data_IF_673818658243
#
_entry.id   IF_673818658243
#
_cell.length_a   1.000
_cell.length_b   1.000
_cell.length_c   1.000
_cell.angle_alpha   90.00
_cell.angle_beta   90.00
_cell.angle_gamma   90.00
#
_symmetry.space_group_name_H-M   'P 1'
#
loop_
_entity.id
_entity.type
_entity.pdbx_description
1 polymer ?
#
# COMPACT_ATOMS: atom_id res chain seq x y z
N UNK A 1 -37.32 -28.02 -3.03
CA UNK A 1 -35.62 -28.52 -3.12
C UNK A 1 -34.97 -26.91 -3.57
N UNK A 2 -34.47 -26.31 -2.43
CA UNK A 2 -33.60 -25.16 -3.19
C UNK A 2 -32.45 -25.27 -3.84
N UNK A 3 -32.06 -24.49 -4.95
CA UNK A 3 -31.18 -24.40 -5.79
C UNK A 3 -29.90 -23.74 -4.74
N UNK A 4 -28.85 -24.85 -4.44
CA UNK A 4 -27.59 -23.83 -3.51
C UNK A 4 -26.65 -23.27 -4.67
N UNK A 5 -26.27 -22.22 -4.95
CA UNK A 5 -25.29 -21.36 -5.72
C UNK A 5 -24.21 -21.86 -5.14
N UNK A 6 -23.27 -22.24 -6.18
CA UNK A 6 -22.06 -22.96 -5.88
C UNK A 6 -20.92 -21.67 -5.74
N UNK A 7 -20.71 -21.27 -4.79
CA UNK A 7 -19.68 -20.05 -4.78
C UNK A 7 -18.44 -20.70 -4.71
N UNK A 8 -17.61 -20.84 -6.24
CA UNK A 8 -16.40 -21.50 -6.27
C UNK A 8 -15.05 -20.94 -5.67
N UNK A 9 -14.44 -22.16 -5.02
CA UNK A 9 -13.39 -22.13 -4.15
C UNK A 9 -12.26 -20.80 -4.26
N UNK A 10 -11.60 -20.26 -2.55
CA UNK A 10 -10.01 -19.74 -3.13
C UNK A 10 -9.33 -19.60 -4.56
N UNK A 11 -9.40 -18.19 -4.44
CA UNK A 11 -8.08 -17.52 -5.24
C UNK A 11 -7.18 -17.93 -4.50
N UNK A 12 -5.93 -18.59 -5.22
CA UNK A 12 -4.68 -18.61 -3.62
C UNK A 12 -3.85 -17.53 -4.41
N UNK A 13 -3.59 -16.63 -3.01
CA UNK A 13 -2.10 -16.49 -2.80
C UNK A 13 -1.75 -15.84 -3.33
N UNK A 14 -1.21 -15.25 -4.34
CA UNK A 14 -0.06 -14.84 -5.46
C UNK A 14 -0.07 -13.05 -5.32
N UNK A 15 -0.74 -12.46 -5.38
CA UNK A 15 -1.00 -11.08 -5.61
C UNK A 15 -0.88 -9.77 -4.52
N UNK A 16 0.63 -9.79 -3.88
CA UNK A 16 0.94 -9.34 -2.44
C UNK A 16 1.30 -8.04 -3.07
N UNK A 17 0.57 -6.74 -2.77
CA UNK A 17 0.88 -5.57 -2.81
C UNK A 17 1.77 -5.37 -1.78
N UNK A 18 2.65 -4.85 -2.70
CA UNK A 18 4.24 -4.04 -2.26
C UNK A 18 4.74 -4.16 -0.52
N UNK A 19 3.16 -3.15 -0.21
CA UNK A 19 3.66 -2.69 1.24
C UNK A 19 1.89 -3.16 1.82
N UNK A 20 0.87 -2.90 1.40
CA UNK A 20 -0.54 -3.80 1.88
C UNK A 20 -0.73 -5.30 2.14
N UNK A 21 -0.18 -5.88 0.99
CA UNK A 21 0.23 -7.20 1.94
C UNK A 21 1.21 -7.72 3.16
N UNK A 22 1.60 -7.08 3.06
CA UNK A 22 2.39 -6.56 4.26
C UNK A 22 1.93 -6.13 5.42
N UNK A 23 1.41 -5.26 5.28
CA UNK A 23 0.16 -4.68 6.52
C UNK A 23 -0.80 -5.45 6.60
N UNK A 24 -1.50 -6.14 5.92
CA UNK A 24 -2.77 -7.79 6.02
C UNK A 24 -1.90 -8.58 6.48
N UNK A 25 -0.58 -8.66 6.27
CA UNK A 25 0.16 -10.03 7.12
C UNK A 25 0.67 -10.07 8.54
N UNK A 26 1.31 -8.49 8.18
CA UNK A 26 2.50 -8.26 9.48
C UNK A 26 1.35 -8.13 10.68
N UNK A 27 2.24 -9.08 11.75
CA UNK A 27 1.76 -9.02 13.28
C UNK A 27 1.36 -7.29 13.48
N UNK A 28 0.16 -7.45 14.99
CA UNK A 28 -0.02 -5.74 15.13
C UNK A 28 1.17 -4.72 15.55
N UNK A 29 1.95 -5.47 16.17
CA UNK A 29 2.95 -5.23 16.68
C UNK A 29 4.13 -4.72 15.81
N UNK A 30 4.46 -5.75 14.64
CA UNK A 30 4.80 -5.44 13.05
C UNK A 30 4.77 -3.84 12.38
N UNK A 31 3.05 -3.54 13.20
CA UNK A 31 2.72 -2.96 12.10
C UNK A 31 2.63 -1.15 12.95
N UNK A 32 2.67 -1.72 14.07
CA UNK A 32 3.46 -0.19 14.46
C UNK A 32 4.87 0.04 14.94
N UNK A 33 5.66 -0.73 14.89
CA UNK A 33 7.30 -0.10 14.82
C UNK A 33 7.28 0.07 13.63
N UNK A 34 6.06 -0.40 12.35
CA UNK A 34 6.74 0.04 11.12
C UNK A 34 5.91 1.37 10.65
N UNK A 35 5.08 1.99 11.28
CA UNK A 35 4.21 2.93 11.06
C UNK A 35 4.02 3.80 11.75
N UNK A 36 5.07 4.99 12.07
CA UNK A 36 4.45 5.88 13.18
C UNK A 36 3.00 6.95 12.46
N UNK A 37 1.71 6.74 13.49
CA UNK A 37 1.02 7.44 13.36
C UNK A 37 1.20 8.88 13.59
N UNK A 38 1.66 9.33 13.78
CA UNK A 38 1.88 10.91 13.89
C UNK A 38 2.59 11.33 11.99
N UNK A 39 3.25 10.55 11.48
CA UNK A 39 3.48 10.75 10.46
C UNK A 39 3.81 9.19 9.67
N UNK A 40 2.18 8.92 9.10
CA UNK A 40 2.48 7.77 8.33
C UNK A 40 2.65 7.33 6.81
N UNK A 41 2.84 9.16 6.07
CA UNK A 41 3.25 9.04 4.90
C UNK A 41 4.97 8.84 5.00
N UNK A 42 5.78 9.41 5.53
CA UNK A 42 6.62 9.40 5.88
C UNK A 42 7.33 8.28 6.10
N UNK A 43 6.35 7.59 7.11
CA UNK A 43 6.60 5.91 7.21
C UNK A 43 6.68 5.05 5.67
N UNK A 44 5.71 5.40 5.29
CA UNK A 44 5.59 4.65 3.90
C UNK A 44 6.75 5.24 2.45
N UNK A 45 6.84 6.29 3.14
CA UNK A 45 7.83 6.34 1.84
C UNK A 45 9.23 6.40 2.33
N UNK A 46 9.45 6.01 3.64
CA UNK A 46 11.00 5.17 3.42
C UNK A 46 10.79 3.64 3.57
N UNK A 47 9.45 3.24 3.66
CA UNK A 47 9.24 1.63 3.74
C UNK A 47 9.66 1.55 1.62
N UNK A 48 8.93 2.25 0.62
CA UNK A 48 9.11 2.64 -0.42
C UNK A 48 10.44 2.56 -0.74
N UNK A 49 11.25 3.82 -0.39
CA UNK A 49 12.47 3.93 -0.68
C UNK A 49 13.64 2.68 -0.21
N UNK A 50 13.35 1.97 0.67
CA UNK A 50 14.12 0.80 1.26
C UNK A 50 13.83 -0.26 0.13
N UNK A 51 12.51 -0.39 -0.23
CA UNK A 51 12.25 -1.37 -1.45
C UNK A 51 12.81 -1.28 -2.83
N UNK A 52 12.63 0.36 -2.92
CA UNK A 52 13.35 0.73 -4.14
C UNK A 52 15.08 0.43 -4.38
N UNK A 53 15.55 0.51 -3.34
CA UNK A 53 17.31 0.57 -2.79
C UNK A 53 17.37 -1.38 -3.07
N UNK A 54 16.74 -1.83 -1.88
CA UNK A 54 17.02 -3.13 -2.37
C UNK A 54 17.23 -3.40 -3.75
N UNK A 55 18.27 -4.44 -3.46
CA UNK A 55 18.99 -5.14 -4.91
C UNK A 55 18.08 -5.83 -5.63
N UNK A 56 17.60 -5.43 -6.29
CA UNK A 56 16.55 -6.00 -7.97
C UNK A 56 18.15 -6.62 -8.18
N UNK A 57 18.28 -7.71 -9.22
CA UNK A 57 19.28 -7.99 -10.32
C UNK A 57 18.10 -7.52 -11.16
N UNK A 58 18.74 -5.97 -11.31
CA UNK A 58 18.77 -5.38 -12.76
C UNK A 58 20.00 -6.17 -13.43
N UNK A 59 19.66 -7.14 -13.94
CA UNK A 59 20.76 -7.85 -14.64
C UNK A 59 20.14 -7.59 -15.85
N UNK A 60 20.33 -6.19 -16.70
CA UNK A 60 20.31 -6.20 -18.48
C UNK A 60 21.62 -7.02 -18.80
N UNK A 61 21.00 -8.01 -19.19
CA UNK A 61 22.54 -9.06 -19.81
C UNK A 61 21.13 -9.64 -20.78
N UNK A 62 21.93 -9.26 -22.19
CA UNK A 62 21.51 -9.88 -23.68
C UNK A 62 21.68 -10.97 -23.80
N UNK A 63 20.57 -12.24 -24.45
CA UNK A 63 20.42 -13.26 -24.88
C UNK A 63 21.42 -13.98 -24.77
N UNK A 64 21.61 -14.93 -23.98
CA UNK A 64 22.09 -16.23 -24.90
C UNK A 64 21.15 -17.69 -23.95
N UNK A 65 20.85 -18.90 -24.81
CA UNK A 65 20.54 -20.35 -24.19
C UNK A 65 19.33 -20.36 -23.80
N UNK A 66 18.26 -20.69 -24.41
CA UNK A 66 17.50 -22.07 -24.46
C UNK A 66 16.95 -22.48 -22.90
N UNK A 67 16.62 -21.79 -22.46
CA UNK A 67 16.00 -22.28 -20.59
C UNK A 67 14.56 -21.57 -20.73
N UNK A 68 13.38 -21.94 -20.77
CA UNK A 68 12.00 -21.35 -20.06
C UNK A 68 12.30 -20.35 -19.01
N UNK A 69 12.07 -19.15 -18.67
CA UNK A 69 12.56 -18.44 -17.58
C UNK A 69 11.35 -18.80 -16.92
N UNK A 70 12.17 -18.80 -15.51
CA UNK A 70 11.46 -19.00 -14.63
C UNK A 70 10.43 -17.71 -14.23
N UNK A 71 9.03 -17.98 -14.05
CA UNK A 71 7.97 -16.62 -13.96
C UNK A 71 8.15 -16.04 -12.58
N UNK A 72 8.89 -15.09 -12.46
CA UNK A 72 9.21 -14.29 -11.15
C UNK A 72 10.34 -13.18 -11.20
N UNK A 73 10.08 -12.35 -10.39
CA UNK A 73 11.27 -11.59 -10.15
C UNK A 73 11.55 -10.26 -9.99
N UNK A 74 10.90 -9.41 -11.11
CA UNK A 74 11.06 -8.21 -10.95
C UNK A 74 9.98 -7.45 -10.63
N UNK A 75 10.33 -6.73 -9.35
CA UNK A 75 8.98 -5.82 -8.45
C UNK A 75 8.34 -5.23 -9.48
N UNK A 76 8.76 -4.73 -10.13
CA UNK A 76 7.86 -3.87 -11.14
C UNK A 76 6.87 -4.51 -12.17
N UNK A 77 7.08 -5.79 -12.18
CA UNK A 77 6.39 -6.44 -12.92
C UNK A 77 4.94 -7.16 -11.98
N UNK A 78 4.76 -7.12 -10.52
CA UNK A 78 3.87 -7.30 -9.51
C UNK A 78 3.31 -5.97 -9.68
N UNK A 79 3.53 -4.97 -9.90
CA UNK A 79 2.72 -3.89 -9.58
C UNK A 79 1.98 -3.79 -10.91
N UNK A 80 2.73 -3.75 -11.92
CA UNK A 80 2.22 -3.43 -13.40
C UNK A 80 1.05 -4.62 -13.50
N UNK A 81 0.87 -5.96 -13.02
CA UNK A 81 0.17 -7.27 -12.57
C UNK A 81 -1.07 -6.64 -11.78
N UNK A 82 -1.42 -6.21 -11.20
CA UNK A 82 -2.83 -5.20 -9.93
C UNK A 82 -3.13 -4.37 -10.66
N UNK A 83 -2.87 -3.61 -12.13
CA UNK A 83 -3.90 -3.15 -13.22
C UNK A 83 -3.92 -3.37 -14.01
N UNK A 84 -3.36 -4.32 -14.80
CA UNK A 84 -3.69 -5.21 -15.79
C UNK A 84 -4.90 -6.47 -15.31
N UNK A 85 -4.90 -7.10 -14.08
CA UNK A 85 -6.24 -7.79 -14.25
C UNK A 85 -6.94 -7.59 -13.05
N UNK A 86 -8.60 -7.51 -14.01
CA UNK A 86 -9.57 -6.92 -12.67
C UNK A 86 -9.94 -7.49 -11.84
N UNK A 87 -9.66 -9.25 -11.46
CA UNK A 87 -9.55 -10.05 -10.18
C UNK A 87 -8.80 -9.77 -9.74
N UNK A 88 -7.92 -9.07 -9.62
CA UNK A 88 -6.49 -9.06 -8.55
C UNK A 88 -6.66 -7.57 -8.47
N UNK A 89 -7.04 -6.67 -8.91
CA UNK A 89 -7.34 -5.80 -8.61
C UNK A 89 -8.53 -5.64 -8.00
N UNK A 90 -9.83 -6.75 -7.76
CA UNK A 90 -10.86 -6.33 -6.50
C UNK A 90 -10.04 -6.94 -5.66
N UNK A 91 -9.46 -7.68 -5.01
CA UNK A 91 -8.54 -8.70 -4.22
C UNK A 91 -7.59 -7.91 -3.12
N UNK A 92 -6.69 -6.89 -4.11
CA UNK A 92 -6.06 -5.79 -3.99
C UNK A 92 -6.62 -4.81 -2.98
N UNK A 93 -8.18 -4.36 -3.40
CA UNK A 93 -9.07 -3.45 -2.76
C UNK A 93 -9.56 -3.89 -1.65
N UNK A 94 -9.99 -5.18 -1.58
CA UNK A 94 -10.10 -5.64 -0.06
C UNK A 94 -9.24 -6.32 0.50
N UNK A 95 -7.79 -6.02 0.28
CA UNK A 95 -6.80 -5.93 1.27
C UNK A 95 -6.55 -4.47 1.72
N UNK A 96 -6.56 -3.66 0.79
CA UNK A 96 -6.32 -2.07 1.46
C UNK A 96 -7.22 -1.91 2.58
N UNK A 97 -8.97 -2.34 2.08
CA UNK A 97 -9.80 -2.09 3.09
C UNK A 97 -9.59 -2.79 4.60
N UNK A 98 -8.88 -3.85 4.51
CA UNK A 98 -8.43 -4.48 5.77
C UNK A 98 -7.53 -4.21 6.91
N UNK A 99 -6.65 -3.22 5.26
CA UNK A 99 -4.93 -2.43 6.17
C UNK A 99 -5.53 -0.92 6.80
N UNK A 100 -6.27 -0.41 5.92
CA UNK A 100 -6.83 0.56 6.61
C UNK A 100 -8.03 0.32 8.41
N UNK A 101 -8.84 -0.68 8.44
CA UNK A 101 -9.60 -0.93 9.21
C UNK A 101 -8.28 -0.98 10.52
N UNK A 102 -7.14 -1.90 10.41
CA UNK A 102 -6.14 -2.11 11.46
C UNK A 102 -5.37 -0.88 11.96
N UNK A 103 -5.14 0.19 10.58
CA UNK A 103 -4.67 1.15 10.95
C UNK A 103 -4.81 2.27 11.82
N UNK A 104 -6.51 2.59 11.66
CA UNK A 104 -7.30 3.28 12.00
C UNK A 104 -7.37 3.53 13.68
N UNK A 105 -6.94 2.28 14.54
CA UNK A 105 -6.94 2.29 16.06
C UNK A 105 -5.60 2.79 16.26
N UNK A 106 -4.87 2.83 15.35
CA UNK A 106 -3.29 2.99 15.60
C UNK A 106 -3.27 5.13 15.59
N UNK A 107 -4.21 5.45 14.57
CA UNK A 107 -4.17 6.98 14.38
C UNK A 107 -4.78 7.05 15.39
N UNK A 108 -6.32 5.95 16.12
CA UNK A 108 -6.89 6.93 16.81
C UNK A 108 -6.23 7.12 18.42
N UNK A 109 -5.10 6.16 18.78
CA UNK A 109 -4.64 6.08 19.85
C UNK A 109 -3.34 7.50 20.17
N UNK A 110 -3.26 8.06 18.79
CA UNK A 110 -2.34 9.32 18.74
C UNK A 110 -3.11 10.52 20.19
N UNK A 111 -4.72 10.06 20.38
CA UNK A 111 -5.41 10.94 20.69
C UNK A 111 -6.22 11.90 19.55
N UNK A 112 -6.48 12.78 20.19
CA UNK A 112 -6.56 14.25 19.09
C UNK A 112 -7.99 14.17 18.17
N UNK A 113 -8.21 12.84 17.53
CA UNK A 113 -9.27 12.93 16.43
C UNK A 113 -10.31 11.63 17.14
N UNK A 114 -11.66 11.78 16.18
CA UNK A 114 -12.94 10.78 16.64
C UNK A 114 -12.33 9.57 15.62
N UNK A 115 -12.97 8.76 16.33
CA UNK A 115 -13.02 7.05 15.49
C UNK A 115 -13.41 7.23 14.56
N UNK A 116 -14.85 7.79 13.68
CA UNK A 116 -14.35 8.57 12.47
C UNK A 116 -13.81 8.88 11.80
N UNK A 117 -12.99 10.29 12.24
CA UNK A 117 -11.94 10.78 11.74
C UNK A 117 -10.85 9.70 11.35
N UNK A 118 -10.48 8.88 12.21
CA UNK A 118 -9.35 8.29 12.09
C UNK A 118 -9.48 7.26 10.89
N UNK A 119 -10.95 6.70 10.54
CA UNK A 119 -11.21 5.38 9.63
C UNK A 119 -10.88 6.18 8.37
N UNK A 120 -11.45 7.20 8.44
CA UNK A 120 -11.75 8.23 6.95
C UNK A 120 -10.07 8.68 6.30
N UNK A 121 -9.44 8.58 7.74
CA UNK A 121 -7.99 9.33 7.31
C UNK A 121 -6.69 7.85 6.94
N UNK A 122 -7.43 6.68 7.51
CA UNK A 122 -6.92 5.14 7.07
C UNK A 122 -7.28 5.09 5.50
N UNK A 123 -8.46 4.98 5.56
CA UNK A 123 -8.97 4.74 4.28
C UNK A 123 -8.61 5.64 2.93
N UNK A 124 -8.47 7.33 3.31
CA UNK A 124 -7.55 8.14 2.73
C UNK A 124 -6.57 7.49 2.79
N UNK A 125 -5.00 7.52 3.05
CA UNK A 125 -4.23 7.07 3.43
C UNK A 125 -3.99 5.18 2.66
N UNK A 126 -4.61 4.57 2.91
CA UNK A 126 -4.55 3.43 1.84
C UNK A 126 -5.26 3.14 0.30
N UNK A 127 -5.99 4.12 0.33
CA UNK A 127 -6.87 3.83 -1.19
C UNK A 127 -5.81 5.25 -2.14
N UNK A 128 -5.13 6.49 -1.57
CA UNK A 128 -4.15 7.06 -1.93
C UNK A 128 -2.63 6.44 -1.97
N UNK A 129 -2.05 6.03 -1.98
CA UNK A 129 -0.98 4.88 -2.07
C UNK A 129 -1.42 4.08 -3.50
N UNK A 130 -2.52 3.68 -3.40
CA UNK A 130 -2.74 2.71 -4.27
C UNK A 130 -3.28 3.73 -5.63
N UNK A 131 -3.61 4.96 -5.48
CA UNK A 131 -4.13 5.68 -6.59
C UNK A 131 -2.96 6.14 -7.27
N UNK A 132 -1.98 6.48 -5.95
CA UNK A 132 -0.07 6.95 -6.78
C UNK A 132 0.59 6.08 -7.48
N UNK A 133 0.26 4.34 -6.73
CA UNK A 133 0.77 3.15 -7.95
C UNK A 133 0.07 3.05 -9.00
N UNK A 134 -1.26 3.25 -9.31
CA UNK A 134 -2.13 3.22 -10.17
C UNK A 134 -1.23 4.62 -11.62
N UNK A 135 -1.22 5.44 -10.71
CA UNK A 135 -1.03 6.83 -11.67
C UNK A 135 0.87 6.56 -12.01
N UNK A 136 1.38 5.97 -11.58
CA UNK A 136 3.12 5.50 -12.01
C UNK A 136 2.53 4.37 -12.83
N UNK A 137 1.61 3.48 -12.74
CA UNK A 137 1.69 2.67 -13.69
C UNK A 137 1.60 2.98 -15.17
N UNK A 138 0.35 4.03 -14.69
CA UNK A 138 -0.49 4.74 -16.20
C UNK A 138 0.92 5.53 -17.38
N UNK A 139 1.26 6.13 -16.53
CA UNK A 139 2.53 6.76 -16.75
C UNK A 139 4.23 5.89 -17.34
N UNK A 140 3.87 4.54 -17.40
CA UNK A 140 4.43 3.76 -17.72
C UNK A 140 5.79 3.39 -16.57
N UNK A 141 5.56 3.77 -15.58
CA UNK A 141 7.01 3.36 -14.70
C UNK A 141 7.99 4.17 -14.60
N UNK A 142 8.51 5.26 -15.34
CA UNK A 142 9.61 5.84 -15.77
C UNK A 142 10.39 6.69 -14.62
N UNK A 143 9.94 6.66 -13.65
CA UNK A 143 10.35 7.57 -12.40
C UNK A 143 10.05 6.49 -11.03
N UNK A 144 10.83 6.84 -10.10
CA UNK A 144 10.39 6.15 -8.63
C UNK A 144 9.24 6.37 -8.24
N UNK A 145 8.71 5.11 -7.40
CA UNK A 145 7.27 4.73 -7.15
C UNK A 145 7.14 6.14 -6.30
N UNK A 146 8.44 5.85 -4.94
CA UNK A 146 8.39 6.70 -3.88
C UNK A 146 8.08 7.92 -4.24
N UNK A 147 8.66 8.86 -5.53
CA UNK A 147 8.12 10.09 -6.42
C UNK A 147 6.38 10.20 -6.36
N UNK A 148 5.49 8.94 -7.01
CA UNK A 148 4.53 9.39 -7.18
C UNK A 148 3.85 9.13 -5.69
N UNK A 149 4.27 8.91 -5.08
CA UNK A 149 3.62 8.33 -3.96
C UNK A 149 3.62 9.77 -2.61
N UNK A 150 5.19 10.70 -2.64
CA UNK A 150 5.30 11.46 -2.16
C UNK A 150 4.63 12.60 -3.00
N UNK A 151 4.28 12.86 -4.12
CA UNK A 151 3.48 13.96 -5.15
C UNK A 151 1.93 13.58 -4.57
N UNK A 152 1.35 12.49 -4.55
CA UNK A 152 0.05 12.00 -4.92
C UNK A 152 -0.60 12.50 -3.40
N UNK A 153 0.16 11.85 -2.39
CA UNK A 153 -0.09 11.65 -0.85
C UNK A 153 0.19 13.07 0.00
N UNK A 154 0.70 14.29 -0.88
CA UNK A 154 1.18 15.81 -0.53
C UNK A 154 -0.28 16.35 0.00
N UNK A 155 -1.71 16.06 -1.09
CA UNK A 155 -3.11 16.37 -0.22
C UNK A 155 -3.12 16.16 1.36
N UNK A 156 -2.94 14.90 1.52
CA UNK A 156 -3.21 14.55 3.03
C UNK A 156 -2.27 15.03 3.92
N UNK A 157 -0.99 15.46 3.73
CA UNK A 157 0.27 15.68 4.59
C UNK A 157 -0.26 17.19 5.28
N UNK A 158 -1.13 17.99 4.80
CA UNK A 158 -2.08 19.05 5.55
C UNK A 158 -3.21 18.43 6.70
N UNK A 159 -3.28 17.03 6.92
CA UNK A 159 -4.10 16.58 7.96
C UNK A 159 -3.14 16.11 9.16
N UNK A 160 -1.85 15.79 8.72
CA UNK A 160 -1.05 15.48 9.84
C UNK A 160 -0.12 16.44 9.97
N UNK A 161 0.17 17.92 9.75
CA UNK A 161 1.25 18.64 9.29
C UNK A 161 0.42 19.87 11.05
N UNK A 162 -0.68 19.97 10.87
CA UNK A 162 -1.39 20.56 11.25
C UNK A 162 -0.49 20.70 12.60
N UNK A 163 -0.16 22.11 13.37
CA UNK A 163 0.18 22.08 14.65
C UNK A 163 -1.50 22.44 15.48
N UNK A 164 -1.52 21.87 16.46
CA UNK A 164 -3.21 22.52 17.07
C UNK A 164 -2.83 24.38 17.08
N UNK A 165 -3.63 24.70 17.33
CA UNK A 165 -3.54 25.75 18.10
C UNK A 165 -3.26 25.46 19.63
N UNK A 166 -2.65 26.18 20.25
CA UNK A 166 -2.28 25.85 21.77
C UNK A 166 -3.55 26.08 22.58
N UNK A 167 -3.94 25.23 23.17
CA UNK A 167 -5.01 25.07 23.63
C UNK A 167 -4.65 26.24 25.38
N UNK A 168 -4.57 27.94 24.64
CA UNK A 168 -4.20 28.47 25.79
C UNK A 168 -5.54 28.50 26.79
N UNK A 169 -5.12 28.48 27.91
CA UNK A 169 -6.22 28.63 29.14
C UNK A 169 -6.74 29.99 29.42
N UNK A 170 -7.98 29.90 29.32
CA UNK A 170 -8.99 29.95 31.12
C UNK A 170 -10.67 29.69 30.89
#
# INVERSE_FOLDING_TARGET
MKAGYAVPASVSSHASLLVADEFDTMSPETLKDFLDPRDPIDSLLQAIRAYEAAPGRASDSPAESGQVPQAGKSPWRRVRYFFAEPSVRTAVCATLDRAAQRIAPLIQATGEISETQARVIANALAFGYFAALEQWYLDGGNRPIADYVEEGMRPLRGIWSAPRPSSEHS
#
